data_IF_530312269182
#
_entry.id   IF_530312269182
#
_cell.length_a   1.000
_cell.length_b   1.000
_cell.length_c   1.000
_cell.angle_alpha   90.00
_cell.angle_beta   90.00
_cell.angle_gamma   90.00
#
_symmetry.space_group_name_H-M   'P 1'
#
loop_
_entity.id
_entity.type
_entity.pdbx_description
1 polymer ?
#
# COMPACT_ATOMS: atom_id res chain seq x y z
N UNK A 1 -11.30 24.62 0.74
CA UNK A 1 -9.89 23.88 0.13
C UNK A 1 -10.41 23.27 -0.96
N UNK A 2 -9.44 23.69 -2.50
CA UNK A 2 -9.62 23.27 -3.57
C UNK A 2 -9.43 22.46 -3.71
N UNK A 3 -10.62 21.63 -4.64
CA UNK A 3 -10.61 20.51 -5.34
C UNK A 3 -8.64 20.29 -6.22
N UNK A 4 -8.36 21.56 -6.56
CA UNK A 4 -7.30 21.37 -7.97
C UNK A 4 -6.19 20.99 -6.79
N UNK A 5 -5.69 21.92 -5.56
CA UNK A 5 -5.12 21.92 -4.98
C UNK A 5 -4.75 20.29 -3.87
N UNK A 6 -5.88 19.15 -4.06
CA UNK A 6 -5.89 17.74 -3.84
C UNK A 6 -5.34 16.91 -4.63
N UNK A 7 -5.88 17.17 -6.03
CA UNK A 7 -5.06 16.47 -7.48
C UNK A 7 -4.04 16.86 -7.52
N UNK A 8 -3.10 17.93 -7.37
CA UNK A 8 -1.87 18.19 -7.45
C UNK A 8 -1.16 17.11 -6.60
N UNK A 9 -1.56 17.10 -5.64
CA UNK A 9 -0.73 15.96 -4.48
C UNK A 9 -0.96 14.52 -4.77
N UNK A 10 -2.09 13.75 -5.38
CA UNK A 10 -2.81 12.95 -5.92
C UNK A 10 -1.97 12.18 -6.89
N UNK A 11 -1.04 11.70 -6.51
CA UNK A 11 0.19 10.91 -7.38
C UNK A 11 -0.79 9.06 -8.18
N UNK A 12 -1.76 9.09 -7.58
CA UNK A 12 -2.29 7.24 -7.99
C UNK A 12 -2.21 7.79 -9.36
N UNK A 13 -1.84 6.84 -10.02
CA UNK A 13 -2.00 6.42 -11.69
C UNK A 13 -0.35 6.52 -12.30
N UNK A 14 -0.03 7.96 -11.62
CA UNK A 14 1.19 8.16 -12.31
C UNK A 14 2.61 7.02 -12.09
N UNK A 15 3.34 6.77 -13.16
CA UNK A 15 4.51 5.78 -13.46
C UNK A 15 5.82 6.51 -13.41
N UNK A 16 6.23 5.48 -12.35
CA UNK A 16 7.77 6.36 -11.30
C UNK A 16 8.95 6.43 -12.58
N UNK A 17 9.58 7.32 -12.28
CA UNK A 17 11.12 7.09 -13.45
C UNK A 17 11.52 5.80 -13.28
N UNK A 18 12.65 4.92 -14.05
CA UNK A 18 13.71 4.38 -14.12
C UNK A 18 14.47 4.39 -12.98
N UNK A 19 14.78 5.80 -13.02
CA UNK A 19 15.86 5.79 -11.49
C UNK A 19 15.10 5.79 -10.29
N UNK A 20 14.24 6.13 -10.26
CA UNK A 20 12.99 6.22 -8.95
C UNK A 20 13.10 4.73 -8.72
N UNK A 21 12.31 4.32 -9.40
CA UNK A 21 12.30 2.86 -9.65
C UNK A 21 13.29 1.97 -8.87
N UNK A 22 14.72 2.09 -9.78
CA UNK A 22 16.00 2.01 -9.14
C UNK A 22 16.47 1.88 -7.16
N UNK A 23 16.46 3.23 -7.09
CA UNK A 23 16.49 3.49 -5.86
C UNK A 23 15.15 2.93 -4.99
N UNK A 24 14.20 2.53 -5.10
CA UNK A 24 13.06 2.32 -3.97
C UNK A 24 13.61 0.61 -3.80
N UNK A 25 14.20 0.03 -5.43
CA UNK A 25 14.27 -1.31 -5.32
C UNK A 25 15.48 -1.75 -4.80
N UNK A 26 16.80 -0.67 -4.30
CA UNK A 26 17.80 -0.85 -3.70
C UNK A 26 17.33 -0.77 -2.50
N UNK A 27 16.81 0.50 -1.56
CA UNK A 27 16.12 0.49 -0.38
C UNK A 27 15.74 -0.46 0.21
N UNK A 28 15.29 -1.19 -0.99
CA UNK A 28 14.31 -2.26 -0.02
C UNK A 28 14.87 -3.62 -0.45
N UNK A 29 16.32 -3.81 -1.07
CA UNK A 29 16.81 -4.96 -0.87
C UNK A 29 17.31 -5.22 0.32
N UNK A 30 17.21 -6.77 0.94
CA UNK A 30 17.26 -7.20 2.05
C UNK A 30 16.52 -7.01 3.05
N UNK A 31 15.33 -6.17 3.09
CA UNK A 31 14.40 -6.01 3.73
C UNK A 31 13.42 -7.10 4.46
N UNK A 32 13.18 -7.61 5.10
CA UNK A 32 12.52 -9.01 5.05
C UNK A 32 10.93 -8.45 5.12
N UNK A 33 9.85 -9.00 4.49
CA UNK A 33 8.38 -8.75 4.47
C UNK A 33 8.15 -9.25 6.16
N UNK A 34 7.39 -8.31 7.12
CA UNK A 34 6.49 -8.76 7.94
C UNK A 34 5.58 -10.39 7.52
N UNK A 35 5.27 -11.00 8.73
CA UNK A 35 4.36 -12.00 8.69
C UNK A 35 3.20 -11.56 7.92
N UNK A 36 2.71 -12.27 6.87
CA UNK A 36 1.66 -12.48 6.38
C UNK A 36 0.20 -12.75 7.38
N UNK A 37 -0.38 -11.36 7.71
CA UNK A 37 -1.71 -11.78 8.33
C UNK A 37 -2.60 -12.02 7.49
N UNK A 38 -2.97 -13.06 7.44
CA UNK A 38 -4.53 -13.47 6.84
C UNK A 38 -5.68 -12.32 7.00
N UNK A 39 -6.59 -11.89 6.21
CA UNK A 39 -7.99 -10.54 6.85
C UNK A 39 -8.79 -12.27 7.03
N UNK A 40 -8.86 -11.68 8.34
CA UNK A 40 -9.64 -12.73 8.69
C UNK A 40 -11.53 -12.27 8.73
N UNK A 41 -11.95 -12.71 7.84
CA UNK A 41 -13.61 -12.27 7.94
C UNK A 41 -14.50 -12.40 9.58
N UNK A 42 -14.64 -10.92 9.61
CA UNK A 42 -15.35 -11.31 10.98
C UNK A 42 -16.82 -10.74 10.96
N UNK A 43 -17.83 -11.32 11.45
CA UNK A 43 -19.13 -11.06 11.29
C UNK A 43 -19.44 -9.83 12.06
N UNK A 44 -20.82 -9.47 11.85
CA UNK A 44 -21.51 -8.04 12.65
C UNK A 44 -21.14 -8.22 14.52
N UNK A 45 -21.09 -9.31 15.00
CA UNK A 45 -20.72 -9.82 15.92
C UNK A 45 -18.90 -9.73 16.51
N UNK A 46 -18.27 -9.84 15.52
CA UNK A 46 -16.96 -9.68 15.80
C UNK A 46 -15.87 -10.77 16.42
N UNK A 47 -16.86 -12.09 15.89
CA UNK A 47 -16.82 -13.53 16.20
C UNK A 47 -15.75 -13.80 14.65
N UNK A 48 -14.85 -14.63 14.46
CA UNK A 48 -14.09 -14.97 13.75
C UNK A 48 -14.73 -16.17 12.39
N UNK A 49 -15.46 -15.72 11.70
CA UNK A 49 -15.59 -16.29 10.47
C UNK A 49 -14.59 -17.67 10.10
N UNK A 50 -14.67 -19.17 10.73
CA UNK A 50 -14.03 -20.32 10.07
C UNK A 50 -14.95 -20.54 9.05
N UNK A 51 -14.43 -20.57 8.16
CA UNK A 51 -14.67 -21.33 6.94
C UNK A 51 -15.29 -22.94 7.05
#
# INVERSE_FOLDING_TARGET
MDEEKLKRFDRTGTKHSEETRKKISEAQKGKKRGKYRPRVKKDNNGSEVKQ
#
